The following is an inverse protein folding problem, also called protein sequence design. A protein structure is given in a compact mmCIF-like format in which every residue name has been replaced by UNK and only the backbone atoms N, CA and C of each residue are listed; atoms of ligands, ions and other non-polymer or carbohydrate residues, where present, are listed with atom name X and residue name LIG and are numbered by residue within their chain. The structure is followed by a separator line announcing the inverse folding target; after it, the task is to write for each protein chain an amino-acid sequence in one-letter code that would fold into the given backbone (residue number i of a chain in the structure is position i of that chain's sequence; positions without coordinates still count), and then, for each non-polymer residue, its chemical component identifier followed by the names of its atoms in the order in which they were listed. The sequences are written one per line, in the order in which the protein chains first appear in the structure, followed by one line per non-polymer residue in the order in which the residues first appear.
data_IF_196867785213
#
_entry.id   IF_196867785213
#
_cell.length_a   1.000
_cell.length_b   1.000
_cell.length_c   1.000
_cell.angle_alpha   90.00
_cell.angle_beta   90.00
_cell.angle_gamma   90.00
#
_symmetry.space_group_name_H-M   'P 1'
#
loop_
_entity.id
_entity.type
_entity.pdbx_description
1 polymer ?
#
# COMPACT_ATOMS: atom_id res chain seq x y z
N UNK A 1 -17.44 18.01 8.70
CA UNK A 1 -18.69 17.47 7.59
C UNK A 1 -18.08 15.78 7.65
N UNK A 2 -19.39 15.01 8.68
CA UNK A 2 -19.16 13.85 8.58
C UNK A 2 -19.75 13.16 7.29
N UNK A 3 -18.84 12.89 6.17
CA UNK A 3 -19.08 12.35 5.14
C UNK A 3 -19.71 10.53 5.50
N UNK A 4 -21.05 10.61 5.23
CA UNK A 4 -21.86 9.24 5.44
C UNK A 4 -20.92 8.53 4.74
N UNK A 5 -20.41 7.08 5.15
CA UNK A 5 -19.75 5.78 4.91
C UNK A 5 -21.18 5.09 4.44
N UNK A 6 -20.78 4.95 3.22
CA UNK A 6 -21.87 3.63 1.90
C UNK A 6 -21.77 2.36 2.84
N UNK A 7 -22.88 1.60 2.51
CA UNK A 7 -22.92 0.66 3.20
C UNK A 7 -21.49 -0.64 2.35
N UNK A 8 -21.91 0.35 0.65
CA UNK A 8 -20.98 -0.59 -0.58
C UNK A 8 -20.19 0.51 -1.31
N UNK A 9 -19.85 -0.07 -1.93
CA UNK A 9 -18.49 0.55 -3.28
C UNK A 9 -18.02 -0.15 -3.86
N UNK A 10 -17.75 0.76 -4.96
CA UNK A 10 -16.68 -0.05 -5.55
C UNK A 10 -15.66 -0.44 -5.56
N UNK A 11 -15.08 -1.60 -6.23
CA UNK A 11 -13.82 -2.35 -5.48
C UNK A 11 -13.56 -3.46 -7.25
N UNK A 12 -12.52 -3.38 -7.42
CA UNK A 12 -11.85 -4.50 -8.40
C UNK A 12 -11.25 -5.68 -7.95
N UNK A 13 -12.14 -6.88 -7.87
CA UNK A 13 -11.85 -8.07 -7.28
C UNK A 13 -11.61 -9.02 -8.45
N UNK A 14 -10.10 -10.15 -7.67
CA UNK A 14 -9.54 -10.89 -8.34
C UNK A 14 -10.51 -12.22 -7.59
N UNK A 15 -10.95 -12.70 -8.72
CA UNK A 15 -11.66 -13.91 -8.12
C UNK A 15 -11.22 -15.41 -7.70
N UNK A 16 -10.06 -15.72 -8.63
CA UNK A 16 -8.95 -16.82 -8.57
C UNK A 16 -7.65 -16.02 -9.16
N UNK A 17 -6.72 -16.98 -9.42
CA UNK A 17 -5.41 -16.49 -10.23
C UNK A 17 -5.67 -16.71 -11.21
N UNK A 18 -4.93 -15.92 -12.48
CA UNK A 18 -5.09 -16.19 -13.64
C UNK A 18 -6.55 -15.29 -14.22
N UNK A 19 -7.20 -14.75 -13.15
CA UNK A 19 -8.86 -14.55 -13.85
C UNK A 19 -8.18 -13.21 -13.76
N UNK A 20 -8.89 -12.32 -14.70
CA UNK A 20 -9.35 -10.99 -14.69
C UNK A 20 -10.27 -10.36 -13.75
N UNK A 21 -9.62 -8.97 -13.11
CA UNK A 21 -10.11 -7.85 -12.22
C UNK A 21 -12.10 -8.08 -12.91
N UNK A 22 -12.64 -8.09 -12.03
CA UNK A 22 -14.05 -8.00 -12.13
C UNK A 22 -14.67 -6.40 -11.18
N UNK A 23 -15.26 -5.54 -11.99
CA UNK A 23 -15.42 -4.19 -11.28
C UNK A 23 -16.42 -5.02 -10.73
N UNK A 24 -16.80 -4.74 -9.71
CA UNK A 24 -18.05 -4.99 -8.56
C UNK A 24 -18.47 -3.41 -8.01
N UNK A 25 -19.52 -3.15 -8.37
CA UNK A 25 -20.35 -1.52 -7.90
C UNK A 25 -20.81 -1.66 -6.34
N UNK A 26 -20.62 -2.93 -5.70
CA UNK A 26 -21.63 -3.74 -4.16
C UNK A 26 -20.53 -4.19 -3.76
N UNK A 27 -19.18 -3.89 -3.52
CA UNK A 27 -18.42 -4.58 -2.55
C UNK A 27 -19.14 -4.00 -1.02
N UNK A 28 -18.82 -4.81 -0.11
CA UNK A 28 -19.36 -4.35 1.13
C UNK A 28 -18.18 -3.26 1.63
N UNK A 29 -18.41 -2.35 2.14
CA UNK A 29 -17.48 -1.53 2.92
C UNK A 29 -17.46 -2.04 4.44
N UNK A 30 -16.18 -2.27 5.21
CA UNK A 30 -16.08 -2.00 6.28
C UNK A 30 -16.68 -1.25 7.30
N UNK A 31 -17.64 -1.35 8.35
CA UNK A 31 -18.13 -0.17 9.32
C UNK A 31 -17.55 0.27 10.05
N UNK A 32 -17.24 1.60 10.42
CA UNK A 32 -16.39 1.67 12.00
C UNK A 32 -16.69 1.29 13.02
N UNK A 33 -17.39 1.02 13.25
CA UNK A 33 -17.78 0.09 14.54
C UNK A 33 -17.32 -1.33 14.41
N UNK A 34 -16.81 -2.02 13.03
CA UNK A 34 -16.13 -3.05 12.77
C UNK A 34 -14.68 -3.14 12.24
N UNK A 35 -13.82 -1.78 12.90
CA UNK A 35 -12.46 -1.45 12.88
C UNK A 35 -12.10 -1.88 13.80
N UNK A 36 -11.31 -3.03 13.94
CA UNK A 36 -10.25 -3.35 14.74
C UNK A 36 -9.54 -2.29 15.70
N UNK A 37 -9.15 -2.41 16.64
CA UNK A 37 -8.01 -1.41 17.50
C UNK A 37 -6.72 -1.67 16.55
N UNK A 38 -6.05 0.08 16.28
CA UNK A 38 -5.43 0.02 15.30
C UNK A 38 -5.58 0.21 13.52
N UNK A 39 -6.76 0.07 13.45
CA UNK A 39 -7.46 0.28 12.08
C UNK A 39 -8.01 1.31 12.08
N UNK A 40 -7.69 1.98 10.50
CA UNK A 40 -8.42 2.80 9.73
C UNK A 40 -8.90 2.31 8.52
N UNK A 41 -10.14 3.40 8.44
CA UNK A 41 -10.70 3.05 6.84
C UNK A 41 -10.33 4.39 6.23
N UNK A 42 -9.81 4.14 5.00
CA UNK A 42 -9.79 5.55 3.83
C UNK A 42 -10.30 5.52 2.83
N UNK A 43 -10.92 6.22 1.99
CA UNK A 43 -11.81 6.85 1.05
C UNK A 43 -10.77 7.06 0.23
N UNK A 44 -10.52 5.89 -1.15
CA UNK A 44 -9.84 6.01 -1.76
C UNK A 44 -9.66 6.99 -3.02
N UNK A 45 -9.21 8.03 -3.37
CA UNK A 45 -9.12 9.27 -4.47
C UNK A 45 -8.39 8.53 -5.65
N UNK A 46 -7.07 7.93 -5.75
CA UNK A 46 -5.80 7.64 -6.23
C UNK A 46 -5.48 6.27 -6.24
N UNK A 47 -5.55 5.55 -7.20
CA UNK A 47 -4.72 4.27 -6.71
C UNK A 47 -3.62 4.21 -7.94
N UNK A 48 -2.25 3.83 -7.57
CA UNK A 48 -1.36 3.50 -8.65
C UNK A 48 -1.33 1.96 -8.81
N UNK A 49 -0.98 1.37 -10.25
CA UNK A 49 -0.88 0.45 -10.84
C UNK A 49 1.00 -0.15 -10.86
N UNK A 50 0.87 -1.32 -10.40
CA UNK A 50 2.57 -2.25 -10.60
C UNK A 50 2.14 -3.40 -11.12
N UNK A 51 3.48 -3.94 -11.27
CA UNK A 51 3.70 -5.12 -12.15
C UNK A 51 3.67 -6.01 -10.98
N UNK A 52 3.82 -5.73 -9.66
CA UNK A 52 3.57 -6.49 -8.28
C UNK A 52 2.12 -7.10 -8.38
N UNK A 53 0.74 -6.34 -8.37
CA UNK A 53 -0.08 -6.29 -8.61
C UNK A 53 -0.87 -7.71 -9.80
N UNK A 54 0.33 -7.88 -10.88
CA UNK A 54 -0.01 -8.74 -12.02
C UNK A 54 0.51 -10.03 -11.43
N UNK A 55 2.04 -9.93 -10.62
CA UNK A 55 2.36 -11.05 -10.01
C UNK A 55 1.83 -11.73 -9.17
N UNK A 56 0.85 -11.15 -8.06
CA UNK A 56 -0.30 -11.38 -7.36
C UNK A 56 -0.89 -12.10 -8.18
N UNK A 57 -1.94 -11.33 -8.97
CA UNK A 57 -3.04 -12.13 -9.92
C UNK A 57 -2.60 -13.36 -10.54
N UNK A 58 -1.18 -13.87 -10.83
CA UNK A 58 -0.39 -14.83 -11.38
C UNK A 58 0.18 -16.22 -10.42
N UNK A 59 -0.31 -15.63 -9.24
CA UNK A 59 -0.10 -16.36 -8.12
C UNK A 59 1.98 -17.20 -8.38
N UNK A 60 1.97 -15.80 -8.10
CA UNK A 60 3.82 -16.47 -8.16
C UNK A 60 4.40 -16.16 -6.88
N UNK A 61 3.60 -15.48 -5.91
CA UNK A 61 4.32 -15.34 -4.45
C UNK A 61 3.64 -16.53 -3.41
N UNK A 62 2.73 -17.74 -3.96
CA UNK A 62 2.36 -18.71 -3.50
C UNK A 62 0.74 -18.13 -2.40
N UNK A 63 -0.06 -18.81 -1.90
CA UNK A 63 -1.17 -18.55 -1.95
C UNK A 63 -2.03 -17.39 -1.04
N UNK A 64 -3.00 -17.09 -2.07
CA UNK A 64 -3.88 -15.87 -1.82
C UNK A 64 -5.45 -16.29 -1.46
N UNK A 65 -5.78 -15.60 -1.09
CA UNK A 65 -7.22 -15.66 -0.11
C UNK A 65 -8.39 -15.23 -1.00
N UNK A 66 -9.11 -15.94 -1.90
CA UNK A 66 -9.70 -15.07 -3.08
C UNK A 66 -11.42 -15.13 -2.44
N UNK A 67 -12.17 -14.31 -2.64
CA UNK A 67 -12.17 -13.47 -3.89
C UNK A 67 -10.90 -12.00 -2.96
N UNK A 68 -10.51 -11.14 -3.62
CA UNK A 68 -9.46 -10.38 -3.08
C UNK A 68 -9.62 -9.09 -4.22
N UNK A 69 -9.57 -8.01 -3.00
CA UNK A 69 -9.63 -6.59 -4.02
C UNK A 69 -7.67 -6.32 -4.31
N UNK A 70 -7.38 -6.15 -5.35
CA UNK A 70 -6.49 -5.89 -5.73
C UNK A 70 -5.25 -4.86 -5.47
N UNK A 71 -4.36 -3.96 -5.73
CA UNK A 71 -3.41 -2.77 -5.75
C UNK A 71 -2.76 -2.46 -4.47
N UNK A 72 -2.02 -1.82 -4.02
CA UNK A 72 -1.12 -1.44 -3.15
C UNK A 72 -0.44 -0.13 -2.88
N UNK A 73 -0.85 0.84 -3.25
CA UNK A 73 -0.34 1.64 -4.14
C UNK A 73 -1.69 3.10 -3.93
N UNK A 74 -2.14 3.51 -2.52
CA UNK A 74 -3.43 3.69 -2.27
C UNK A 74 -3.43 5.33 -1.81
N UNK A 75 -3.90 6.30 -2.39
CA UNK A 75 -3.94 7.84 -1.53
C UNK A 75 -5.31 7.67 -1.26
N UNK A 76 -5.70 8.22 -0.42
CA UNK A 76 -6.90 8.32 0.17
C UNK A 76 -7.05 9.37 1.33
N UNK A 77 -8.21 9.78 2.05
CA UNK A 77 -8.62 10.35 3.21
C UNK A 77 -9.02 9.38 4.25
N UNK A 78 -8.30 9.55 5.36
CA UNK A 78 -9.25 8.49 6.82
C UNK A 78 -10.29 9.32 7.23
N UNK A 79 -11.65 7.89 6.72
CA UNK A 79 -13.10 8.71 7.10
C UNK A 79 -12.89 7.99 8.23
N UNK A 80 -12.61 7.12 8.95
CA UNK A 80 -12.93 6.46 10.44
C UNK A 80 -11.64 5.57 10.67
N UNK A 81 -11.80 6.37 12.26
CA UNK A 81 -10.78 5.14 12.88
C UNK A 81 -11.05 4.33 13.87
N UNK A 82 -10.38 2.28 14.04
CA UNK A 82 -10.94 1.59 14.95
C UNK A 82 -11.32 2.24 16.88
N UNK A 83 -12.15 1.95 17.50
CA UNK A 83 -12.36 2.06 18.64
C UNK A 83 -10.66 1.86 19.24
N UNK A 84 -10.67 2.70 20.95
CA UNK A 84 -8.71 2.29 21.39
C UNK A 84 -8.22 2.37 20.93
N UNK A 85 -8.42 3.24 19.54
CA UNK A 85 -6.75 4.07 19.06
C UNK A 85 -6.39 5.47 18.85
N UNK A 86 -6.58 5.96 20.17
CA UNK A 86 -6.75 7.23 20.40
C UNK A 86 -5.62 7.60 20.68
N UNK A 87 -4.33 7.15 20.66
CA UNK A 87 -3.17 7.09 20.71
C UNK A 87 -1.99 7.76 19.52
N UNK A 88 -2.58 7.16 18.35
CA UNK A 88 -2.64 8.01 17.26
C UNK A 88 -2.25 9.24 16.62
N UNK A 89 -1.14 9.47 15.89
CA UNK A 89 -1.10 10.54 15.23
C UNK A 89 -2.11 10.92 13.84
N UNK A 90 -2.22 9.89 13.79
CA UNK A 90 -2.95 9.86 12.41
C UNK A 90 -4.96 10.13 12.79
N UNK A 91 -5.36 11.60 12.41
CA UNK A 91 -6.47 11.53 12.57
C UNK A 91 -8.19 11.80 11.29
N UNK A 92 -8.98 11.60 11.78
CA UNK A 92 -10.12 11.10 10.59
C UNK A 92 -9.79 13.23 9.94
N UNK A 93 -9.98 12.60 8.76
CA UNK A 93 -9.64 14.05 7.51
C UNK A 93 -8.41 14.08 7.39
N UNK A 94 -7.04 13.22 7.50
CA UNK A 94 -5.53 13.13 7.11
C UNK A 94 -5.66 12.20 5.58
N UNK A 95 -5.03 13.22 4.75
CA UNK A 95 -4.36 12.69 3.90
C UNK A 95 -3.11 11.73 3.89
N UNK A 96 -3.76 10.05 3.31
CA UNK A 96 -2.31 9.12 4.04
C UNK A 96 -2.29 8.19 2.56
N UNK A 97 -1.57 7.63 2.38
CA UNK A 97 -1.03 7.00 1.53
C UNK A 97 -1.29 5.15 1.87
N UNK A 98 -1.46 4.23 1.29
CA UNK A 98 -1.50 2.89 1.68
C UNK A 98 -0.51 2.33 0.84
N UNK A 99 0.55 1.48 1.59
CA UNK A 99 1.27 0.75 0.71
C UNK A 99 1.55 -0.26 0.76
N UNK A 100 2.39 -1.34 0.50
CA UNK A 100 2.37 -3.12 0.54
C UNK A 100 2.14 -3.34 1.34
N UNK A 101 2.88 -2.60 2.59
CA UNK A 101 2.71 -2.82 3.90
C UNK A 101 1.57 -2.24 4.78
N UNK A 102 0.58 -3.76 5.04
CA UNK A 102 -0.57 -3.04 6.26
C UNK A 102 -0.20 -3.16 7.34
N UNK A 103 0.41 -4.00 8.04
CA UNK A 103 0.78 -4.69 9.24
C UNK A 103 1.80 -5.29 9.15
N UNK A 104 2.69 -5.06 10.40
CA UNK A 104 3.61 -6.30 10.80
C UNK A 104 3.99 -6.19 12.35
N UNK A 105 4.18 -7.73 12.37
CA UNK A 105 4.32 -7.92 13.67
C UNK A 105 5.70 -7.59 14.56
N UNK A 106 5.74 -6.20 14.94
CA UNK A 106 7.08 -5.85 15.56
C UNK A 106 8.11 -6.61 16.24
N UNK A 107 7.14 -7.21 17.14
CA UNK A 107 7.60 -8.45 18.41
C UNK A 107 8.41 -9.35 17.91
N UNK A 108 8.12 -9.86 16.18
CA UNK A 108 8.71 -11.08 15.53
C UNK A 108 9.76 -10.58 14.91
N UNK A 109 9.63 -9.12 14.49
CA UNK A 109 10.92 -8.00 13.82
C UNK A 109 11.89 -7.94 14.52
N UNK A 110 11.74 -7.99 15.98
CA UNK A 110 12.59 -7.56 16.78
C UNK A 110 14.28 -8.29 16.47
N UNK A 111 14.63 -9.76 16.62
CA UNK A 111 15.22 -10.82 16.21
C UNK A 111 15.60 -11.11 14.91
N UNK A 112 15.00 -10.09 13.68
CA UNK A 112 15.65 -10.02 12.79
C UNK A 112 16.17 -9.19 12.10
N UNK A 113 17.73 -9.00 11.52
CA UNK A 113 18.21 -8.56 10.94
C UNK A 113 17.20 -6.75 10.47
N UNK A 114 17.95 -6.08 10.21
CA UNK A 114 16.95 -4.55 9.34
C UNK A 114 17.01 -4.79 7.66
N UNK A 115 18.00 -5.84 7.35
CA UNK A 115 18.17 -6.29 5.79
C UNK A 115 17.27 -7.15 5.70
N UNK A 116 16.54 -7.93 6.57
CA UNK A 116 15.67 -9.31 6.18
C UNK A 116 14.12 -9.30 7.16
N UNK A 117 14.07 -8.15 7.90
CA UNK A 117 12.80 -7.68 8.24
C UNK A 117 11.65 -8.41 6.98
N UNK A 118 12.25 -7.89 5.72
CA UNK A 118 11.10 -8.19 4.81
C UNK A 118 10.90 -9.68 4.10
N UNK A 119 11.94 -10.37 4.92
CA UNK A 119 11.40 -11.81 4.55
C UNK A 119 10.69 -12.67 4.95
N UNK A 120 9.01 -12.78 4.63
CA UNK A 120 7.95 -13.52 4.90
C UNK A 120 8.14 -14.57 5.46
N UNK A 121 6.98 -14.03 6.38
CA UNK A 121 5.91 -14.70 7.64
C UNK A 121 4.65 -13.79 8.35
N UNK A 122 5.71 -12.47 8.92
CA UNK A 122 5.31 -11.59 9.88
C UNK A 122 4.42 -10.24 9.04
N UNK A 123 4.35 -10.11 8.03
CA UNK A 123 3.79 -9.02 7.75
C UNK A 123 2.18 -9.06 7.21
N UNK A 124 1.43 -8.15 6.99
CA UNK A 124 0.51 -8.34 6.26
C UNK A 124 0.35 -7.33 5.13
N UNK A 125 -0.16 -7.52 4.58
CA UNK A 125 0.09 -6.84 3.34
C UNK A 125 -1.35 -6.62 2.03
N UNK A 126 -1.52 -5.11 1.41
CA UNK A 126 -2.47 -4.89 1.05
C UNK A 126 -2.63 -5.22 -0.78
N UNK A 127 -3.72 -5.64 -1.31
CA UNK A 127 -3.25 -6.62 -2.56
C UNK A 127 -3.27 -8.18 -2.51
N UNK A 128 -3.01 -8.68 -1.51
CA UNK A 128 -2.13 -10.41 -0.97
C UNK A 128 -3.14 -10.99 -0.11
N UNK A 129 -2.59 -10.45 1.20
CA UNK A 129 -3.26 -11.14 2.96
C UNK A 129 -4.39 -10.31 2.76
N UNK A 130 -4.39 -8.98 2.49
CA UNK A 130 -5.88 -8.14 3.05
C UNK A 130 -5.84 -7.51 2.08
N UNK A 131 -7.58 -7.09 1.60
CA UNK A 131 -7.75 -6.43 0.35
C UNK A 131 -6.97 -4.68 0.32
N UNK A 132 -6.58 -4.87 -1.12
CA UNK A 132 -5.80 -3.69 -1.54
C UNK A 132 -6.39 -2.52 -2.01
N UNK A 133 -6.19 -1.75 -2.87
CA UNK A 133 -6.17 -0.31 -2.88
C UNK A 133 -7.04 0.01 -3.95
N UNK A 134 -7.42 -1.01 -5.36
CA UNK A 134 -8.58 -0.63 -6.19
C UNK A 134 -9.68 -1.08 -5.53
N UNK A 135 -10.17 0.15 -5.00
CA UNK A 135 -11.16 0.21 -3.94
C UNK A 135 -11.58 1.73 -3.61
N UNK A 136 -13.11 1.92 -3.99
CA UNK A 136 -13.53 3.21 -3.49
C UNK A 136 -12.52 3.46 -1.81
N UNK A 137 -13.22 2.22 -0.95
CA UNK A 137 -12.35 2.39 0.86
C UNK A 137 -12.02 1.38 0.83
N UNK A 138 -10.95 1.39 1.45
CA UNK A 138 -9.24 0.09 1.75
C UNK A 138 -9.63 0.65 3.22
N UNK A 139 -9.57 -0.50 4.33
CA UNK A 139 -8.81 -0.77 5.09
C UNK A 139 -7.35 -0.78 5.44
N UNK A 140 -6.78 0.15 6.31
CA UNK A 140 -5.13 0.15 6.54
C UNK A 140 -5.05 0.10 8.05
N UNK A 141 -3.72 0.41 8.44
CA UNK A 141 -2.98 0.49 9.99
C UNK A 141 -3.11 1.76 10.05
N UNK A 142 -3.26 2.56 11.42
CA UNK A 142 -2.50 3.83 11.24
C UNK A 142 -1.18 3.92 11.34
N UNK A 143 -0.35 3.07 12.50
CA UNK A 143 0.81 3.46 12.26
C UNK A 143 1.77 2.78 10.86
N UNK A 144 0.80 2.70 9.74
CA UNK A 144 1.37 1.72 8.38
C UNK A 144 1.30 2.92 7.71
N UNK A 145 0.56 3.56 7.69
CA UNK A 145 -0.14 4.86 7.11
C UNK A 145 0.50 5.84 6.20
N UNK A 146 1.32 6.40 5.64
CA UNK A 146 2.06 7.48 5.41
C UNK A 146 1.38 8.73 5.11
N UNK A 147 1.64 9.97 6.22
CA UNK A 147 0.97 11.22 5.80
C UNK A 147 1.33 11.65 4.08
N UNK A 148 0.81 12.62 3.63
CA UNK A 148 1.00 12.89 2.34
C UNK A 148 0.63 14.31 2.20
N UNK A 149 1.63 15.05 2.01
CA UNK A 149 1.52 16.40 1.77
C UNK A 149 0.46 17.24 0.39
N UNK A 150 -0.38 18.11 1.14
CA UNK A 150 -1.59 18.66 0.38
C UNK A 150 -1.10 19.20 -0.83
N UNK A 151 0.59 19.63 -1.01
CA UNK A 151 0.88 20.34 -1.87
C UNK A 151 1.61 19.31 -3.04
N UNK A 152 1.26 18.36 -2.05
CA UNK A 152 1.94 16.84 -3.69
C UNK A 152 0.51 15.92 -4.24
N UNK A 153 0.31 16.24 -5.37
CA UNK A 153 -0.13 15.93 -6.56
C UNK A 153 -0.26 14.36 -6.29
N UNK A 154 -1.71 13.68 -6.48
CA UNK A 154 -1.73 12.07 -5.99
C UNK A 154 -1.50 11.74 -6.91
N UNK A 155 -1.55 11.95 -8.13
CA UNK A 155 -1.03 11.00 -9.59
C UNK A 155 0.88 10.78 -9.56
N UNK A 156 1.34 11.49 -9.18
CA UNK A 156 2.90 12.11 -9.08
C UNK A 156 3.11 11.20 -7.37
N UNK A 157 2.30 11.08 -6.73
CA UNK A 157 2.64 10.10 -5.17
C UNK A 157 2.56 8.74 -5.00
N UNK A 158 0.99 8.66 -6.20
CA UNK A 158 0.93 6.41 -6.09
C UNK A 158 2.17 5.71 -5.97
N UNK A 159 2.91 6.43 -7.23
CA UNK A 159 3.67 5.32 -7.64
C UNK A 159 5.00 5.43 -6.28
N UNK A 160 5.30 6.37 -5.84
CA UNK A 160 5.92 6.33 -4.85
C UNK A 160 5.51 5.52 -3.52
N UNK A 161 4.34 5.44 -3.46
CA UNK A 161 3.40 4.38 -2.33
C UNK A 161 3.84 2.75 -3.13
N UNK A 162 5.07 2.33 -3.72
CA UNK A 162 4.66 0.74 -3.92
C UNK A 162 6.92 0.39 -3.81
N UNK A 163 7.00 -0.89 -3.78
CA UNK A 163 8.40 -1.45 -3.89
C UNK A 163 9.23 -1.63 -2.66
N UNK A 164 8.28 -2.56 -2.24
CA UNK A 164 9.22 -3.51 -1.13
C UNK A 164 9.39 -2.87 0.60
N UNK A 165 9.25 -3.80 1.53
CA UNK A 165 8.55 -3.39 2.83
C UNK A 165 9.61 -1.97 3.28
N UNK A 166 9.30 -1.39 3.45
CA UNK A 166 10.00 0.32 3.95
C UNK A 166 10.43 1.22 2.49
N UNK A 167 10.08 0.78 1.51
CA UNK A 167 10.57 1.33 0.34
C UNK A 167 9.25 2.04 -0.50
N UNK A 168 8.84 3.26 -0.85
CA UNK A 168 8.61 3.89 -1.31
C UNK A 168 8.69 3.61 -2.97
N UNK A 169 8.20 3.64 -4.19
CA UNK A 169 9.27 3.81 -5.08
C UNK A 169 10.13 4.51 -5.74
N UNK A 170 10.00 5.59 -5.04
CA UNK A 170 11.25 6.78 -5.39
C UNK A 170 12.29 6.87 -4.09
N UNK A 171 12.00 5.82 -3.03
CA UNK A 171 12.58 4.77 -2.01
C UNK A 171 13.77 3.78 -2.62
N UNK A 172 12.34 2.96 -3.30
CA UNK A 172 13.24 1.83 -3.82
C UNK A 172 14.63 1.55 -5.47
N UNK A 173 14.23 2.93 -5.76
CA UNK A 173 15.94 3.62 -6.31
C UNK A 173 16.77 3.75 -5.89
N UNK A 174 16.38 4.94 -4.58
CA UNK A 174 17.28 5.43 -3.46
C UNK A 174 17.74 4.57 -2.57
N UNK A 175 16.96 3.47 -2.05
CA UNK A 175 17.37 2.04 -1.41
C UNK A 175 18.42 1.22 -1.98
N UNK A 176 18.24 1.17 -3.49
CA UNK A 176 19.17 0.09 -4.30
C UNK A 176 20.76 1.57 -4.66
N UNK A 177 20.46 2.46 -4.56
CA UNK A 177 21.42 3.08 -4.87
C UNK A 177 22.12 3.71 -3.41
N UNK A 178 21.47 3.42 -2.03
CA UNK A 178 22.31 3.33 -0.69
C UNK A 178 22.80 1.88 -1.11
N UNK A 179 22.56 0.49 -0.95
CA UNK A 179 22.84 -0.49 -1.30
C UNK A 179 23.98 -0.78 -2.02
N UNK A 180 24.19 0.10 -3.32
CA UNK A 180 25.58 0.40 -3.94
C UNK A 180 26.98 0.93 -2.89
N UNK A 181 26.40 1.65 -2.19
CA UNK A 181 27.65 2.21 -1.56
C UNK A 181 28.24 3.45 -2.56
N UNK A 182 27.23 3.86 -3.65
CA UNK A 182 28.15 4.96 -4.23
C UNK A 182 28.44 6.16 -4.00
N UNK A 183 29.05 6.74 -3.97
CA UNK A 183 29.65 8.12 -3.15
C UNK A 183 29.72 8.97 -4.73
N UNK A 184 29.08 10.01 -3.81
CA UNK A 184 29.10 11.74 -4.69
C UNK A 184 30.24 11.83 -6.08
N UNK A 185 30.09 11.88 -7.26
CA UNK A 185 30.75 11.57 -8.09
C UNK A 185 31.09 10.36 -8.81
N UNK A 186 30.71 9.66 -8.29
CA UNK A 186 30.53 7.85 -8.49
C UNK A 186 29.88 7.69 -10.08
N UNK A 187 30.27 6.86 -11.08
CA UNK A 187 29.25 6.58 -12.18
C UNK A 187 28.38 5.05 -11.71
N UNK A 188 26.62 5.30 -11.80
CA UNK A 188 25.97 4.41 -11.51
C UNK A 188 25.11 4.13 -12.85
N UNK A 189 25.25 2.91 -12.91
CA UNK A 189 24.42 2.54 -14.10
C UNK A 189 23.10 1.88 -13.84
N UNK A 190 21.94 2.36 -14.58
CA UNK A 190 20.54 2.06 -14.00
C UNK A 190 19.68 1.40 -15.31
N UNK A 191 19.92 -0.16 -15.31
CA UNK A 191 19.04 -1.08 -16.48
C UNK A 191 18.21 -1.00 -16.63
N UNK A 192 17.08 0.28 -17.85
CA UNK A 192 15.61 0.25 -17.43
C UNK A 192 15.59 1.99 -17.04
N UNK A 193 16.33 2.57 -17.50
CA UNK A 193 15.83 3.87 -17.06
C UNK A 193 15.21 4.79 -17.77
N UNK A 194 14.36 4.45 -18.70
CA UNK A 194 13.72 4.62 -19.20
C UNK A 194 11.92 4.26 -19.18
N UNK A 195 11.86 2.62 -18.01
CA UNK A 195 10.81 2.55 -17.94
C UNK A 195 10.44 3.29 -15.96
N UNK A 196 8.91 2.57 -15.80
CA UNK A 196 8.54 2.64 -14.68
C UNK A 196 9.31 3.47 -13.09
N UNK A 197 10.24 2.29 -13.03
CA UNK A 197 10.96 2.62 -11.77
C UNK A 197 12.36 3.33 -12.21
N UNK A 198 12.71 3.22 -13.23
CA UNK A 198 13.82 3.11 -13.89
C UNK A 198 13.89 4.77 -14.01
N UNK A 199 12.91 5.52 -14.51
CA UNK A 199 13.16 7.13 -15.12
C UNK A 199 12.92 7.91 -13.20
N UNK A 200 12.54 7.08 -12.47
CA UNK A 200 12.79 8.22 -11.07
C UNK A 200 13.91 8.18 -10.63
N UNK A 201 14.90 7.75 -11.26
CA UNK A 201 16.39 7.17 -10.57
C UNK A 201 17.66 8.50 -11.57
N UNK A 202 17.00 9.14 -12.65
CA UNK A 202 17.68 9.99 -13.14
C UNK A 202 17.49 11.21 -12.87
N UNK A 203 18.81 12.02 -12.50
CA UNK A 203 18.84 13.32 -12.67
C UNK A 203 18.64 14.59 -13.52
#
# INVERSE_FOLDING_TARGET
MTSTIPQTARAAVIAAFDQDLVLKDDQPVIRPSELAPGQCLVKIDYAGVCHSDLHVKEGGWGPVKFPRVGGHEGIGRVVAIGEHTSGSQVKIGDRVGLKWIANACLRRMRDVPNRQRTVVGYVTSHGYKVDGTFADYAVSYVDYVTPIPESLDSAAATPLLCARPMDLQGMTIYKALKETNAKVGNWVVIPGAGGGLGHLGRS
#
